data_IF_109012112912
#
_entry.id   IF_109012112912
#
_cell.length_a   1.000
_cell.length_b   1.000
_cell.length_c   1.000
_cell.angle_alpha   90.00
_cell.angle_beta   90.00
_cell.angle_gamma   90.00
#
_symmetry.space_group_name_H-M   'P 1'
#
loop_
_entity.id
_entity.type
_entity.pdbx_description
1 polymer ?
#
# COMPACT_ATOMS: atom_id res chain seq x y z
N UNK A 1 -8.73 10.77 -12.87
CA UNK A 1 -9.25 10.45 -14.62
C UNK A 1 -11.01 9.85 -14.44
N UNK A 2 -11.28 10.68 -14.98
CA UNK A 2 -12.96 10.01 -15.34
C UNK A 2 -13.30 8.59 -15.29
N UNK A 3 -12.41 8.13 -16.11
CA UNK A 3 -12.48 6.08 -16.10
C UNK A 3 -12.62 5.51 -14.55
N UNK A 4 -11.31 5.70 -14.02
CA UNK A 4 -11.33 5.07 -12.85
C UNK A 4 -12.17 5.56 -11.67
N UNK A 5 -12.67 6.94 -11.92
CA UNK A 5 -13.77 7.29 -11.23
C UNK A 5 -15.46 6.83 -11.86
N UNK A 6 -15.27 6.11 -13.34
CA UNK A 6 -16.96 5.07 -13.34
C UNK A 6 -16.49 4.34 -12.59
N UNK A 7 -15.47 3.80 -12.57
CA UNK A 7 -15.25 2.12 -11.73
C UNK A 7 -15.62 2.08 -10.71
N UNK A 8 -14.79 3.19 -10.09
CA UNK A 8 -15.13 3.15 -8.41
C UNK A 8 -16.51 3.06 -8.12
N UNK A 9 -17.41 4.49 -9.17
CA UNK A 9 -18.89 4.74 -8.87
C UNK A 9 -19.64 3.43 -9.48
N UNK A 10 -19.16 2.45 -10.29
CA UNK A 10 -19.90 1.62 -10.19
C UNK A 10 -19.81 0.39 -9.21
N UNK A 11 -18.50 0.45 -8.55
CA UNK A 11 -18.15 -0.62 -7.47
C UNK A 11 -19.13 0.18 -6.40
N UNK A 12 -19.14 1.09 -6.11
CA UNK A 12 -20.18 1.88 -5.16
C UNK A 12 -21.11 1.81 -5.40
N UNK A 13 -21.99 1.28 -6.65
CA UNK A 13 -23.93 1.33 -6.62
C UNK A 13 -23.61 -0.57 -6.09
N UNK A 14 -22.63 -1.03 -6.64
CA UNK A 14 -23.11 -2.51 -6.61
C UNK A 14 -22.90 -2.71 -5.09
N UNK A 15 -22.40 -2.29 -4.19
CA UNK A 15 -22.02 -2.24 -2.79
C UNK A 15 -23.23 -2.06 -1.73
N UNK A 16 -23.92 -0.67 -2.79
CA UNK A 16 -25.08 0.20 -1.90
C UNK A 16 -26.13 -0.76 -2.05
N UNK A 17 -26.61 -1.49 -3.27
CA UNK A 17 -27.78 -2.45 -3.90
C UNK A 17 -27.41 -3.51 -2.54
N UNK A 18 -26.29 -3.84 -2.44
CA UNK A 18 -25.71 -4.94 -1.77
C UNK A 18 -26.27 -5.02 0.14
N UNK A 19 -26.47 -3.73 0.45
CA UNK A 19 -26.83 -3.21 1.71
C UNK A 19 -28.45 -3.22 1.62
N UNK A 20 -29.04 -3.46 1.07
CA UNK A 20 -30.64 -3.16 0.36
C UNK A 20 -31.32 -4.94 1.14
N UNK A 21 -30.53 -5.95 1.27
CA UNK A 21 -31.01 -6.76 0.87
C UNK A 21 -30.85 -7.34 2.82
N UNK A 22 -31.62 -7.89 3.61
CA UNK A 22 -31.89 -8.45 4.70
C UNK A 22 -31.94 -9.23 5.11
N UNK A 23 -30.76 -9.92 5.16
CA UNK A 23 -30.28 -11.02 6.38
C UNK A 23 -28.61 -10.78 6.54
N UNK A 24 -28.72 -10.67 8.57
CA UNK A 24 -27.84 -9.85 8.90
C UNK A 24 -26.72 -10.75 8.66
N UNK A 25 -26.52 -12.11 9.14
CA UNK A 25 -24.94 -12.48 9.10
C UNK A 25 -24.05 -12.81 7.54
N UNK A 26 -24.78 -13.16 6.67
CA UNK A 26 -24.36 -13.29 5.46
C UNK A 26 -24.53 -11.82 4.67
N UNK A 27 -24.68 -10.77 5.04
CA UNK A 27 -24.61 -9.13 4.53
C UNK A 27 -23.30 -8.48 5.77
N UNK A 28 -22.77 -8.70 6.64
CA UNK A 28 -21.47 -8.90 7.39
C UNK A 28 -20.03 -8.94 6.54
N UNK A 29 -20.29 -10.20 5.75
CA UNK A 29 -19.16 -11.08 5.01
C UNK A 29 -19.29 -10.13 3.33
N UNK A 30 -20.72 -9.84 2.67
CA UNK A 30 -20.80 -9.61 1.19
C UNK A 30 -20.33 -7.87 1.68
N UNK A 31 -20.98 -6.93 2.84
CA UNK A 31 -20.67 -5.98 2.84
C UNK A 31 -19.11 -5.58 3.05
N UNK A 32 -18.13 -6.41 3.74
CA UNK A 32 -16.65 -6.45 3.68
C UNK A 32 -16.35 -7.06 2.21
N UNK A 33 -16.51 -7.56 1.82
CA UNK A 33 -16.31 -7.63 0.60
C UNK A 33 -16.18 -6.96 -0.37
N UNK A 34 -17.59 -6.23 -0.63
CA UNK A 34 -17.56 -4.80 -1.22
C UNK A 34 -16.82 -3.50 -1.04
N UNK A 35 -16.65 -3.46 0.64
CA UNK A 35 -15.65 -2.34 1.15
C UNK A 35 -14.54 -2.38 0.98
N UNK A 36 -13.53 -4.09 0.15
CA UNK A 36 -12.74 -4.16 0.49
C UNK A 36 -12.09 -3.98 -1.05
N UNK A 37 -13.21 -4.37 -1.74
CA UNK A 37 -13.32 -4.31 -3.81
C UNK A 37 -12.68 -2.45 -3.68
N UNK A 38 -13.85 -1.75 -2.85
CA UNK A 38 -13.88 -0.22 -2.95
C UNK A 38 -12.83 0.21 -2.95
N UNK A 39 -11.80 -0.55 -1.62
CA UNK A 39 -10.63 0.20 -1.68
C UNK A 39 -9.56 -0.15 -2.11
N UNK A 40 -9.84 -1.39 -2.93
CA UNK A 40 -9.08 -2.11 -4.17
C UNK A 40 -9.00 -0.99 -5.06
N UNK A 41 -10.12 -0.51 -5.76
CA UNK A 41 -10.60 0.21 -6.81
C UNK A 41 -9.58 1.37 -6.72
N UNK A 42 -9.86 2.00 -5.26
CA UNK A 42 -8.95 3.36 -5.15
C UNK A 42 -7.45 2.72 -5.23
N UNK A 43 -7.22 1.98 -4.99
CA UNK A 43 -5.39 1.55 -4.86
C UNK A 43 -5.31 1.77 -6.67
N UNK A 44 -5.66 0.97 -7.26
CA UNK A 44 -5.59 0.65 -8.92
C UNK A 44 -6.62 0.00 -9.79
N UNK A 45 -7.08 0.79 -10.71
CA UNK A 45 -8.19 -0.60 -11.74
C UNK A 45 -7.65 -1.86 -12.21
N UNK A 46 -6.41 -2.33 -12.15
CA UNK A 46 -6.14 -3.06 -12.42
C UNK A 46 -6.28 -4.49 -11.88
N UNK A 47 -6.34 -4.20 -10.10
CA UNK A 47 -6.48 -4.96 -8.96
C UNK A 47 -8.00 -5.26 -9.10
N UNK A 48 -8.62 -4.62 -9.84
CA UNK A 48 -10.25 -5.17 -9.84
C UNK A 48 -10.82 -6.12 -11.70
N UNK A 49 -10.13 -5.05 -12.38
CA UNK A 49 -9.94 -5.18 -13.83
C UNK A 49 -8.52 -5.89 -14.24
N UNK A 50 -8.09 -7.05 -14.15
CA UNK A 50 -7.09 -8.03 -14.57
C UNK A 50 -6.32 -7.15 -16.18
N UNK A 51 -5.69 -6.37 -16.58
CA UNK A 51 -5.42 -6.23 -18.11
C UNK A 51 -5.81 -5.21 -18.19
N UNK A 52 -6.59 -4.17 -17.22
CA UNK A 52 -6.76 -2.55 -17.43
C UNK A 52 -4.95 -1.73 -18.19
N UNK A 53 -5.69 -0.95 -18.79
CA UNK A 53 -4.62 -0.18 -19.52
C UNK A 53 -4.50 1.22 -18.36
N UNK A 54 -5.96 1.30 -17.68
CA UNK A 54 -5.81 2.39 -17.01
C UNK A 54 -4.74 2.58 -16.06
N UNK A 55 -4.23 4.08 -16.26
CA UNK A 55 -2.62 4.60 -15.31
C UNK A 55 -2.33 4.16 -14.34
N UNK A 56 -3.57 4.29 -13.24
CA UNK A 56 -3.50 4.29 -11.79
C UNK A 56 -3.35 5.57 -11.23
N UNK A 57 -3.86 6.72 -11.13
CA UNK A 57 -3.91 8.16 -10.67
C UNK A 57 -3.17 8.42 -9.55
N UNK A 58 -3.58 7.31 -8.45
CA UNK A 58 -2.66 7.47 -7.19
C UNK A 58 -0.83 6.72 -7.85
N UNK A 59 -0.80 5.82 -8.35
CA UNK A 59 0.49 5.21 -8.67
C UNK A 59 1.43 6.15 -9.16
N UNK A 60 0.83 7.36 -10.32
CA UNK A 60 1.39 8.12 -10.67
C UNK A 60 1.71 9.12 -9.66
N UNK A 61 0.65 9.74 -8.78
CA UNK A 61 0.89 10.25 -7.43
C UNK A 61 2.60 9.98 -6.84
N UNK A 62 2.06 8.78 -6.39
CA UNK A 62 2.78 7.49 -5.34
C UNK A 62 4.53 8.43 -6.54
N UNK A 63 5.00 8.21 -7.88
CA UNK A 63 5.70 8.23 -8.16
C UNK A 63 6.50 10.12 -8.32
N UNK A 64 5.61 10.68 -8.69
CA UNK A 64 6.26 12.09 -8.37
C UNK A 64 6.51 12.41 -6.89
N UNK A 65 6.21 11.94 -5.86
CA UNK A 65 6.18 11.99 -4.66
C UNK A 65 7.81 11.29 -4.13
N UNK A 66 7.81 10.01 -4.87
CA UNK A 66 9.08 9.43 -4.66
C UNK A 66 10.55 10.26 -5.11
N UNK A 67 10.18 10.88 -6.72
CA UNK A 67 10.93 11.86 -7.25
C UNK A 67 11.48 13.05 -6.75
N UNK A 68 10.56 14.08 -5.94
CA UNK A 68 10.99 14.88 -4.94
C UNK A 68 11.29 14.26 -3.82
N UNK A 69 11.11 13.38 -3.16
CA UNK A 69 12.14 12.70 -1.39
C UNK A 69 13.39 12.10 -2.40
N UNK A 70 13.52 11.68 -3.75
CA UNK A 70 15.17 11.55 -4.12
C UNK A 70 16.20 12.91 -4.15
N UNK A 71 15.27 13.83 -4.89
CA UNK A 71 15.30 14.84 -5.43
C UNK A 71 16.19 15.80 -3.72
N UNK A 72 15.51 15.61 -2.56
CA UNK A 72 15.68 15.94 -1.17
C UNK A 72 16.57 15.26 -0.52
N UNK A 73 16.81 14.21 -1.22
CA UNK A 73 17.67 13.16 -0.38
C UNK A 73 17.71 12.45 0.81
N UNK A 74 15.81 12.37 0.82
CA UNK A 74 14.93 11.20 1.75
C UNK A 74 14.67 10.09 1.57
N UNK A 75 14.45 9.58 2.63
CA UNK A 75 13.95 7.96 2.82
C UNK A 75 12.94 7.86 3.35
N UNK A 76 11.87 7.09 2.75
CA UNK A 76 10.55 6.58 3.31
C UNK A 76 10.15 5.29 3.21
N UNK A 77 9.40 5.01 4.55
CA UNK A 77 9.02 3.53 5.00
C UNK A 77 7.37 3.69 3.90
N UNK A 78 7.17 2.77 3.03
CA UNK A 78 5.82 2.63 2.03
C UNK A 78 5.05 1.76 2.04
N UNK A 79 3.85 2.05 3.12
CA UNK A 79 2.97 0.70 3.68
C UNK A 79 1.88 0.96 2.72
N UNK A 80 1.36 -0.80 2.59
CA UNK A 80 0.00 -1.03 2.26
C UNK A 80 -0.37 -2.25 2.80
N UNK A 81 -2.10 -2.74 2.91
CA UNK A 81 -2.15 -3.72 3.30
C UNK A 81 -2.58 -4.63 2.13
N UNK A 82 -2.91 -4.13 0.50
CA UNK A 82 -2.30 -5.38 -0.70
C UNK A 82 -1.18 -5.46 -1.12
N UNK A 83 -0.55 -6.55 -0.55
CA UNK A 83 0.30 -7.20 -1.47
C UNK A 83 0.74 -7.20 -3.04
N UNK A 84 -0.40 -7.40 -3.47
CA UNK A 84 -0.33 -7.10 -5.11
C UNK A 84 -0.32 -5.78 -5.79
N UNK A 85 -0.90 -4.93 -4.73
CA UNK A 85 -0.57 -3.16 -4.78
C UNK A 85 0.40 -2.77 -4.87
N UNK A 86 1.08 -3.44 -3.83
CA UNK A 86 2.79 -3.66 -3.67
C UNK A 86 3.55 -4.11 -4.66
N UNK A 87 3.35 -5.01 -5.63
CA UNK A 87 3.31 -5.86 -6.55
C UNK A 87 3.69 -4.74 -7.85
N UNK A 88 2.37 -3.77 -8.33
CA UNK A 88 2.27 -2.61 -9.35
C UNK A 88 3.11 -1.56 -8.82
N UNK A 89 3.31 -1.24 -7.52
CA UNK A 89 3.98 0.34 -7.42
C UNK A 89 5.93 -0.77 -7.59
N UNK A 90 6.40 -1.90 -6.96
CA UNK A 90 7.73 -2.17 -7.11
C UNK A 90 7.75 -2.37 -8.41
N UNK A 91 6.84 -2.82 -9.74
CA UNK A 91 7.05 -2.51 -10.81
C UNK A 91 7.05 -1.19 -11.78
N UNK A 92 6.65 -0.40 -10.93
CA UNK A 92 6.99 1.07 -11.73
C UNK A 92 8.37 1.54 -11.00
N UNK A 93 8.54 1.05 -10.11
CA UNK A 93 9.92 1.72 -9.14
C UNK A 93 10.77 0.82 -9.98
N UNK A 94 10.87 -0.14 -10.27
CA UNK A 94 12.04 -0.96 -11.19
C UNK A 94 11.88 -0.23 -12.59
N UNK A 95 11.11 0.04 -13.19
CA UNK A 95 10.98 0.83 -14.62
C UNK A 95 11.50 2.15 -14.23
N UNK A 96 11.41 2.88 -13.09
CA UNK A 96 12.18 4.46 -13.12
C UNK A 96 13.48 4.06 -12.20
N UNK A 97 14.07 3.02 -12.31
CA UNK A 97 15.21 2.92 -11.86
C UNK A 97 15.33 3.12 -10.30
N UNK A 98 14.57 3.12 -9.44
CA UNK A 98 14.56 3.89 -8.23
C UNK A 98 14.47 2.07 -7.05
N UNK A 99 15.89 2.20 -6.40
CA UNK A 99 15.79 1.28 -5.39
C UNK A 99 15.28 1.15 -4.09
N UNK A 100 14.51 0.37 -3.88
CA UNK A 100 14.18 -0.37 -2.67
C UNK A 100 14.46 -1.39 -1.87
N UNK A 101 14.08 -1.93 -0.71
CA UNK A 101 13.41 -2.97 -0.04
C UNK A 101 12.25 -3.63 -0.02
N UNK A 102 11.85 -4.49 0.17
CA UNK A 102 10.79 -5.48 0.54
C UNK A 102 10.48 -6.15 1.46
N UNK A 103 9.45 -6.26 1.70
CA UNK A 103 9.12 -6.71 2.84
C UNK A 103 7.56 -7.41 2.78
N UNK A 104 6.90 -8.42 3.25
CA UNK A 104 5.44 -9.05 3.28
C UNK A 104 5.13 -10.10 4.27
N UNK A 105 4.39 -10.77 4.40
CA UNK A 105 3.67 -11.69 4.98
C UNK A 105 4.43 -13.08 5.36
N UNK A 106 4.76 -13.33 3.24
CA UNK A 106 5.53 -14.51 3.74
C UNK A 106 6.79 -14.50 2.65
N UNK A 107 7.66 -13.29 3.66
CA UNK A 107 9.02 -12.79 3.43
C UNK A 107 9.75 -13.93 4.87
N UNK A 108 10.89 -14.68 4.37
CA UNK A 108 11.33 -15.36 5.64
C UNK A 108 12.06 -14.69 6.68
N UNK A 109 12.03 -15.25 8.35
CA UNK A 109 12.67 -14.46 9.04
C UNK A 109 14.42 -13.94 8.72
N UNK A 110 15.04 -14.70 7.85
CA UNK A 110 16.53 -14.18 7.70
C UNK A 110 16.41 -12.80 7.09
N UNK A 111 15.35 -13.25 5.66
CA UNK A 111 15.59 -12.28 4.44
C UNK A 111 14.89 -10.60 5.08
N UNK A 112 14.12 -10.73 6.40
CA UNK A 112 13.55 -10.06 6.53
C UNK A 112 14.65 -9.09 7.68
N UNK A 113 15.19 -9.65 8.21
CA UNK A 113 16.38 -9.20 9.12
C UNK A 113 17.65 -8.65 8.04
N UNK A 114 18.06 -9.59 7.17
CA UNK A 114 18.56 -8.78 5.92
C UNK A 114 18.18 -7.16 5.28
N UNK A 115 16.96 -7.47 5.31
CA UNK A 115 16.31 -6.44 4.11
C UNK A 115 15.96 -4.83 4.87
N UNK A 116 15.82 -5.21 6.39
CA UNK A 116 16.10 -4.08 7.27
C UNK A 116 17.51 -3.91 7.75
N UNK A 117 18.01 -4.37 7.67
CA UNK A 117 20.32 -4.26 8.36
C UNK A 117 19.96 -3.48 6.52
N UNK A 118 19.85 -3.93 5.42
CA UNK A 118 20.63 -3.46 4.36
C UNK A 118 19.56 -1.77 4.19
N UNK A 119 18.80 -1.42 4.55
CA UNK A 119 17.60 -0.33 4.79
C UNK A 119 18.18 0.68 5.90
N UNK A 120 19.22 0.05 6.88
CA UNK A 120 19.45 0.94 7.44
C UNK A 120 20.94 1.36 7.98
N UNK A 121 21.70 0.48 6.43
CA UNK A 121 22.97 0.64 6.18
C UNK A 121 22.72 2.00 4.87
N UNK A 122 21.55 2.34 4.43
CA UNK A 122 21.81 2.92 3.54
C UNK A 122 21.16 2.88 1.77
N UNK A 123 21.46 1.33 2.29
CA UNK A 123 20.65 0.64 0.85
C UNK A 123 19.59 0.70 1.04
N UNK A 124 19.21 1.37 -0.62
CA UNK A 124 18.00 1.46 -0.82
C UNK A 124 17.16 2.60 -0.42
N UNK A 125 16.45 3.33 -1.26
CA UNK A 125 15.38 5.14 -1.45
C UNK A 125 14.07 5.00 -0.23
N UNK A 126 13.55 3.70 -0.84
CA UNK A 126 12.17 3.39 0.04
C UNK A 126 12.24 1.99 0.64
N UNK A 127 11.42 1.73 1.36
CA UNK A 127 11.01 0.14 1.91
C UNK A 127 9.93 -0.09 1.92
N UNK A 128 9.37 -0.72 1.17
CA UNK A 128 8.00 -1.06 0.58
C UNK A 128 7.46 -2.30 1.68
N UNK A 129 6.31 -1.90 2.60
CA UNK A 129 6.09 -3.11 3.75
C UNK A 129 4.73 -3.17 3.41
N UNK A 130 4.18 -4.52 3.69
CA UNK A 130 3.06 -5.19 3.79
C UNK A 130 2.58 -4.67 5.03
N UNK A 131 1.15 -4.27 5.50
CA UNK A 131 0.84 -3.49 7.07
C UNK A 131 0.92 -4.45 7.71
N UNK A 132 0.40 -6.28 7.25
CA UNK A 132 0.79 -7.62 8.03
C UNK A 132 1.96 -7.93 8.36
N UNK A 133 3.08 -7.45 7.89
CA UNK A 133 4.58 -7.88 8.21
C UNK A 133 5.55 -6.70 8.61
N UNK A 134 4.74 -5.53 8.67
CA UNK A 134 4.83 -4.13 9.90
C UNK A 134 4.76 -4.29 11.34
N UNK A 135 3.79 -5.76 11.23
CA UNK A 135 3.47 -5.42 12.89
C UNK A 135 4.70 -6.26 13.83
N UNK A 136 5.68 -6.38 13.23
CA UNK A 136 6.49 -7.03 14.22
C UNK A 136 8.01 -6.46 14.36
N UNK A 137 7.53 -5.47 15.37
CA UNK A 137 9.11 -4.82 15.63
C UNK A 137 9.76 -4.14 15.46
N UNK A 138 9.31 -3.93 14.29
CA UNK A 138 10.42 -3.73 13.21
C UNK A 138 11.41 -1.72 13.51
N UNK A 139 12.58 -2.16 13.73
CA UNK A 139 12.73 -0.89 14.11
C UNK A 139 13.84 0.35 12.70
N UNK A 140 13.14 0.68 12.13
CA UNK A 140 13.18 1.53 10.99
C UNK A 140 13.96 2.77 11.11
N UNK A 141 14.69 3.51 11.92
CA UNK A 141 15.03 5.25 12.08
C UNK A 141 15.48 5.42 11.29
N UNK A 142 16.61 4.55 9.65
CA UNK A 142 16.80 5.44 9.05
C UNK A 142 15.70 5.79 7.07
N UNK A 143 14.58 6.13 7.57
CA UNK A 143 13.51 6.44 7.35
C UNK A 143 13.43 7.97 7.73
N UNK A 144 12.90 9.04 6.96
CA UNK A 144 12.91 10.45 7.12
C UNK A 144 10.80 10.31 7.43
N UNK A 145 10.62 10.12 6.45
CA UNK A 145 8.97 9.84 5.85
C UNK A 145 8.61 8.49 6.33
N UNK A 146 7.10 8.68 6.36
CA UNK A 146 6.08 7.47 6.02
C UNK A 146 5.22 8.07 5.33
N UNK A 147 4.86 6.99 4.19
CA UNK A 147 3.99 6.81 3.37
C UNK A 147 2.61 5.86 3.33
N UNK A 148 1.62 6.06 3.57
CA UNK A 148 0.30 5.43 3.60
C UNK A 148 -0.31 4.71 2.49
N UNK A 149 -0.50 4.18 1.73
CA UNK A 149 -0.91 4.42 0.15
C UNK A 149 -2.18 3.58 0.58
N UNK A 150 -3.02 2.90 1.38
CA UNK A 150 -4.61 3.46 1.77
C UNK A 150 -4.63 2.81 3.08
N UNK A 151 -5.90 3.74 3.24
CA UNK A 151 -6.10 3.83 4.63
C UNK A 151 -6.52 2.62 5.47
N UNK A 152 -6.15 2.66 6.62
CA UNK A 152 -6.49 1.56 7.65
C UNK A 152 -7.37 1.51 8.28
N UNK A 153 -8.29 0.54 8.53
CA UNK A 153 -9.79 0.83 9.26
C UNK A 153 -9.66 1.22 10.98
N UNK A 154 -8.25 0.59 11.72
CA UNK A 154 -7.70 1.16 13.34
C UNK A 154 -6.37 1.72 12.54
N UNK A 155 -7.08 3.26 13.66
CA UNK A 155 -5.60 4.20 13.30
C UNK A 155 -4.59 3.98 14.38
N UNK A 156 -4.57 3.14 15.07
CA UNK A 156 -3.63 2.52 16.13
C UNK A 156 -2.45 1.73 15.13
N UNK A 157 -3.35 0.90 14.22
CA UNK A 157 -2.04 0.48 13.00
C UNK A 157 -1.22 1.22 12.20
N UNK A 158 -1.72 2.66 11.84
CA UNK A 158 -1.54 3.61 11.45
C UNK A 158 0.05 4.31 11.80
N UNK A 159 -0.83 4.72 13.27
CA UNK A 159 -0.03 5.35 14.22
C UNK A 159 1.53 4.32 14.46
N UNK A 160 1.03 3.39 14.77
CA UNK A 160 2.15 2.20 15.10
C UNK A 160 3.01 1.92 13.75
N UNK A 161 2.73 2.26 12.15
CA UNK A 161 4.00 2.67 11.13
C UNK A 161 4.65 3.54 11.76
N UNK A 162 3.97 4.65 11.58
CA UNK A 162 4.52 5.97 12.08
C UNK A 162 5.85 5.79 12.74
N UNK A 163 5.52 4.93 14.46
CA UNK A 163 6.51 5.32 15.44
C UNK A 163 7.47 4.49 15.08
N UNK A 164 7.58 3.73 13.58
CA UNK A 164 8.77 2.69 13.06
C UNK A 164 9.60 3.40 12.88
N UNK A 165 9.58 4.83 12.22
CA UNK A 165 10.24 5.38 12.01
C UNK A 165 10.87 6.48 13.05
N UNK A 166 10.01 7.06 14.09
CA UNK A 166 10.15 7.87 14.67
C UNK A 166 10.49 7.17 16.22
N UNK A 167 10.95 6.05 16.43
CA UNK A 167 11.61 5.47 17.75
C UNK A 167 12.91 6.77 18.15
N UNK A 168 12.86 7.26 18.72
CA UNK A 168 13.82 7.83 19.18
C UNK A 168 14.46 6.93 20.91
#
# INVERSE_FOLDING_TARGET
>A
DDEERSLYESCRREALAALDTRDDDANRITILAHLTRLRRACCHPSLLLPGSALPGQKVETFMELVDDLRASGHRALVFSQFVDFLGIIRQRLDQAGVTYQYLDGATPLRQRTEAVSRFQRGEGDLFLISLKAGGTGLNLTAANFVILLDPWWNPAVEMQAADRAHRI
#
